data_IF_064540261016
#
_entry.id   IF_064540261016
#
_cell.length_a   1.000
_cell.length_b   1.000
_cell.length_c   1.000
_cell.angle_alpha   90.00
_cell.angle_beta   90.00
_cell.angle_gamma   90.00
#
_symmetry.space_group_name_H-M   'P 1'
#
loop_
_entity.id
_entity.type
_entity.pdbx_description
1 polymer ?
#
# COMPACT_ATOMS: atom_id res chain seq x y z
N UNK A 1 -2.64 16.61 -12.16
CA UNK A 1 -2.94 16.93 -10.85
C UNK A 1 -4.77 16.54 -11.05
N UNK A 2 -5.27 16.69 -11.81
CA UNK A 2 -6.75 16.99 -10.98
C UNK A 2 -7.59 15.50 -11.30
N UNK A 3 -6.95 14.82 -12.48
CA UNK A 3 -7.23 13.48 -12.36
C UNK A 3 -6.95 12.38 -10.70
N UNK A 4 -5.54 12.75 -10.72
CA UNK A 4 -5.72 11.71 -9.25
C UNK A 4 -6.52 12.22 -7.99
N UNK A 5 -5.95 13.54 -7.53
CA UNK A 5 -7.29 14.31 -6.96
C UNK A 5 -8.40 13.71 -6.65
N UNK A 6 -9.48 13.80 -8.33
CA UNK A 6 -10.51 12.76 -8.17
C UNK A 6 -10.79 11.55 -8.39
N UNK A 7 -10.14 10.61 -8.57
CA UNK A 7 -10.03 9.07 -7.69
C UNK A 7 -9.31 8.84 -7.03
N UNK A 8 -8.66 9.48 -6.29
CA UNK A 8 -8.69 9.35 -4.85
C UNK A 8 -9.91 9.50 -4.06
N UNK A 9 -10.42 10.69 -4.03
CA UNK A 9 -11.47 10.83 -3.68
C UNK A 9 -13.05 9.80 -4.15
N UNK A 10 -12.50 9.60 -5.13
CA UNK A 10 -14.12 8.47 -5.94
C UNK A 10 -13.89 7.28 -5.53
N UNK A 11 -12.77 6.70 -5.24
CA UNK A 11 -12.08 5.44 -4.73
C UNK A 11 -12.52 5.36 -3.26
N UNK A 12 -12.24 6.71 -2.46
CA UNK A 12 -12.29 6.62 -0.98
C UNK A 12 -13.96 6.61 -0.68
N UNK A 13 -14.78 6.57 -1.39
CA UNK A 13 -15.97 6.92 -1.52
C UNK A 13 -16.87 5.90 -1.59
N UNK A 14 -15.98 5.31 -2.59
CA UNK A 14 -16.73 3.51 -3.27
C UNK A 14 -15.98 2.59 -1.77
N UNK A 15 -15.06 2.84 -0.93
CA UNK A 15 -15.01 1.81 -0.07
C UNK A 15 -15.64 2.33 0.90
N UNK A 16 -16.42 3.60 1.31
CA UNK A 16 -17.21 3.91 2.41
C UNK A 16 -18.85 3.19 2.06
N UNK A 17 -19.14 3.22 0.71
CA UNK A 17 -20.51 2.84 0.24
C UNK A 17 -20.28 1.14 0.49
N UNK A 18 -19.13 0.71 -0.03
CA UNK A 18 -19.16 -1.13 0.39
C UNK A 18 -19.33 -1.15 2.03
N UNK A 19 -18.44 -0.31 2.91
CA UNK A 19 -18.57 -0.25 3.98
C UNK A 19 -19.85 -0.04 4.90
N UNK A 20 -20.72 0.79 4.46
CA UNK A 20 -22.04 0.90 5.08
C UNK A 20 -23.11 -0.36 5.06
N UNK A 21 -22.62 -0.27 3.52
CA UNK A 21 -23.89 -1.50 2.49
C UNK A 21 -23.36 -2.74 3.25
N UNK A 22 -22.06 -3.16 3.33
CA UNK A 22 -21.63 -4.79 3.38
C UNK A 22 -21.95 -4.59 5.02
N UNK A 23 -21.54 -3.76 6.04
CA UNK A 23 -22.21 -3.16 7.84
C UNK A 23 -23.67 -3.45 7.58
N UNK A 24 -24.91 -3.15 6.66
CA UNK A 24 -26.05 -3.52 6.47
C UNK A 24 -26.44 -4.91 6.22
N UNK A 25 -26.18 -5.35 5.31
CA UNK A 25 -26.65 -6.43 4.77
C UNK A 25 -25.86 -7.70 5.58
N UNK A 26 -24.69 -7.64 6.30
CA UNK A 26 -24.14 -8.68 6.94
C UNK A 26 -24.71 -8.77 8.49
N UNK A 27 -25.45 -7.66 9.24
CA UNK A 27 -26.63 -7.50 10.32
C UNK A 27 -27.69 -7.90 10.18
N UNK A 28 -28.22 -7.67 8.76
CA UNK A 28 -29.62 -7.58 9.10
C UNK A 28 -30.29 -8.53 7.25
N UNK A 29 -29.45 -9.34 6.78
CA UNK A 29 -29.51 -10.24 5.79
C UNK A 29 -29.96 -10.91 5.89
N UNK A 30 -30.55 -11.40 6.84
CA UNK A 30 -31.11 -13.06 7.43
C UNK A 30 -30.17 -14.25 6.89
N UNK A 31 -28.97 -13.53 7.18
CA UNK A 31 -28.34 -14.60 7.02
C UNK A 31 -27.96 -15.99 8.23
N UNK A 32 -28.24 -16.72 7.90
CA UNK A 32 -28.41 -17.85 9.30
C UNK A 32 -27.25 -18.85 9.56
N UNK A 33 -26.39 -18.91 8.52
CA UNK A 33 -24.90 -19.02 8.69
C UNK A 33 -23.75 -18.11 8.59
N UNK A 34 -23.73 -17.13 8.99
CA UNK A 34 -22.35 -16.20 8.86
C UNK A 34 -20.76 -16.89 8.56
N UNK A 35 -20.39 -16.52 7.56
CA UNK A 35 -18.95 -17.72 7.61
C UNK A 35 -17.86 -16.93 8.82
N UNK A 36 -18.61 -15.72 9.36
CA UNK A 36 -17.14 -15.50 10.65
C UNK A 36 -18.66 -15.06 12.02
N UNK A 37 -19.16 -15.82 12.57
CA UNK A 37 -20.08 -15.69 13.50
C UNK A 37 -19.45 -15.03 14.97
N UNK A 38 -18.13 -14.67 14.86
CA UNK A 38 -18.01 -13.73 15.72
C UNK A 38 -17.96 -11.84 14.95
N UNK A 39 -17.63 -12.01 14.02
CA UNK A 39 -17.51 -10.51 13.77
C UNK A 39 -18.99 -9.53 13.58
N UNK A 40 -18.70 -8.20 14.09
CA UNK A 40 -19.90 -7.32 13.76
C UNK A 40 -20.06 -6.59 12.55
N UNK A 41 -20.84 -7.69 11.60
CA UNK A 41 -20.55 -7.43 10.16
C UNK A 41 -19.75 -7.52 9.46
N UNK A 42 -18.59 -6.70 8.94
CA UNK A 42 -17.60 -7.19 8.48
C UNK A 42 -16.43 -6.23 9.54
N UNK A 43 -16.70 -6.22 10.73
CA UNK A 43 -15.19 -5.75 12.03
C UNK A 43 -15.28 -6.97 12.49
N UNK A 44 -13.94 -7.33 12.63
CA UNK A 44 -13.45 -8.32 13.90
C UNK A 44 -12.94 -7.69 14.97
N UNK A 45 -13.42 -7.75 16.13
CA UNK A 45 -13.63 -6.96 17.69
C UNK A 45 -12.19 -7.55 18.27
N UNK A 46 -11.36 -8.87 17.70
CA UNK A 46 -10.16 -9.44 17.69
C UNK A 46 -9.43 -9.54 16.94
N UNK A 47 -9.55 -9.05 15.52
CA UNK A 47 -8.28 -8.93 15.02
C UNK A 47 -7.01 -9.46 14.75
N UNK A 48 -6.55 -10.55 14.64
CA UNK A 48 -5.27 -11.51 14.81
C UNK A 48 -4.64 -11.13 13.64
N UNK A 49 -3.10 -9.67 13.58
CA UNK A 49 -3.05 -8.95 12.32
C UNK A 49 -1.80 -9.99 12.11
N UNK A 50 -1.04 -10.65 12.77
CA UNK A 50 -0.11 -11.66 12.26
C UNK A 50 -0.71 -12.91 11.46
N UNK A 51 -2.36 -13.41 11.97
CA UNK A 51 -3.04 -14.32 10.82
C UNK A 51 -3.32 -13.45 9.34
N UNK A 52 -3.82 -12.02 9.71
CA UNK A 52 -4.18 -11.75 8.15
C UNK A 52 -3.41 -11.66 7.40
N UNK A 53 -1.58 -11.12 7.89
CA UNK A 53 -0.46 -10.93 7.28
C UNK A 53 0.21 -12.33 6.60
N UNK A 54 -0.39 -13.76 7.80
CA UNK A 54 0.23 -14.68 6.93
C UNK A 54 -0.88 -15.33 5.78
N UNK A 55 -2.27 -15.10 5.89
CA UNK A 55 -3.00 -14.78 5.01
C UNK A 55 -3.07 -14.08 2.96
N UNK A 56 -2.32 -12.89 3.61
CA UNK A 56 -2.32 -12.07 2.36
C UNK A 56 -1.12 -12.67 1.51
N UNK A 57 0.04 -12.96 2.65
CA UNK A 57 1.33 -13.66 2.35
C UNK A 57 1.10 -15.05 1.68
N UNK A 58 0.49 -15.79 2.11
CA UNK A 58 0.31 -17.00 1.46
C UNK A 58 -0.92 -17.11 -0.19
N UNK A 59 -1.91 -15.92 -0.23
CA UNK A 59 -2.14 -15.74 -1.43
C UNK A 59 -1.24 -15.11 -2.16
N UNK A 60 -0.78 -14.21 -1.66
CA UNK A 60 0.58 -13.94 -2.76
C UNK A 60 1.73 -14.68 -3.31
N UNK A 61 2.03 -15.28 -2.10
CA UNK A 61 2.71 -16.50 -2.43
C UNK A 61 2.47 -17.32 -3.72
N UNK A 62 0.68 -18.04 -3.37
CA UNK A 62 0.57 -18.97 -4.61
C UNK A 62 0.54 -18.12 -6.14
N UNK A 63 0.22 -16.81 -6.12
CA UNK A 63 0.29 -15.93 -7.48
C UNK A 63 2.00 -16.01 -8.11
N UNK A 64 2.61 -15.49 -7.05
CA UNK A 64 3.98 -15.48 -7.21
C UNK A 64 4.48 -17.04 -7.63
N UNK A 65 4.59 -17.70 -7.40
CA UNK A 65 4.82 -19.30 -7.43
C UNK A 65 4.40 -19.83 -8.51
N UNK A 66 3.28 -19.26 -8.72
CA UNK A 66 2.41 -19.55 -10.37
C UNK A 66 2.93 -19.24 -11.31
N UNK A 67 3.42 -17.49 -11.30
CA UNK A 67 4.29 -16.72 -12.54
C UNK A 67 5.39 -17.30 -12.60
N UNK A 68 6.60 -17.06 -11.81
CA UNK A 68 7.58 -17.23 -11.48
C UNK A 68 8.25 -18.54 -11.39
N UNK A 69 7.81 -19.14 -10.54
CA UNK A 69 7.76 -20.85 -10.47
C UNK A 69 8.68 -20.65 -8.89
N UNK A 70 8.85 -19.84 -8.37
CA UNK A 70 9.46 -19.33 -6.96
C UNK A 70 8.82 -18.47 -5.96
N UNK A 71 9.11 -18.04 -4.89
CA UNK A 71 8.45 -17.09 -4.15
C UNK A 71 9.36 -17.43 -2.87
N UNK A 72 9.48 -15.89 -2.36
CA UNK A 72 10.68 -15.40 -1.29
C UNK A 72 9.75 -15.75 -0.13
N UNK A 73 10.54 -16.72 0.71
CA UNK A 73 10.25 -16.93 2.46
C UNK A 73 9.26 -15.80 3.11
N UNK A 74 8.58 -16.33 4.56
CA UNK A 74 8.12 -14.99 4.77
C UNK A 74 8.71 -15.02 6.36
N UNK A 75 8.85 -14.03 7.17
CA UNK A 75 9.53 -13.64 8.32
C UNK A 75 8.81 -12.72 9.24
N UNK A 76 7.95 -13.26 10.13
CA UNK A 76 7.21 -12.61 11.03
C UNK A 76 7.72 -12.14 12.24
N UNK A 77 7.83 -10.87 12.63
CA UNK A 77 8.47 -10.79 13.88
C UNK A 77 7.48 -10.06 14.66
N UNK A 78 6.38 -9.80 15.69
CA UNK A 78 5.89 -9.10 16.49
C UNK A 78 6.39 -8.37 17.65
N UNK A 79 6.17 -7.43 18.29
CA UNK A 79 6.52 -6.49 19.16
C UNK A 79 4.95 -5.44 19.91
N UNK A 80 4.90 -6.23 20.90
CA UNK A 80 3.48 -5.76 21.60
C UNK A 80 3.76 -4.55 22.92
N UNK A 81 3.97 -3.29 22.40
CA UNK A 81 4.55 -2.66 23.74
C UNK A 81 3.66 -2.49 25.25
N UNK A 82 2.28 -2.84 24.77
CA UNK A 82 1.21 -2.91 25.95
C UNK A 82 0.87 -3.91 26.61
N UNK A 83 1.25 -5.28 25.71
CA UNK A 83 1.25 -7.00 26.58
C UNK A 83 2.48 -7.81 25.31
N UNK A 84 3.49 -7.91 26.12
CA UNK A 84 5.02 -8.39 25.17
C UNK A 84 4.65 -9.55 25.00
N UNK A 85 4.40 -10.54 25.59
CA UNK A 85 3.77 -11.57 25.57
C UNK A 85 2.15 -12.62 24.82
N UNK A 86 1.40 -11.45 24.22
CA UNK A 86 0.31 -11.65 23.53
C UNK A 86 0.30 -10.99 22.52
N UNK A 87 -0.21 -11.78 21.63
CA UNK A 87 -0.49 -11.52 20.12
C UNK A 87 -1.05 -10.23 19.74
N UNK A 88 -0.55 -9.48 18.74
CA UNK A 88 -1.17 -8.34 18.46
C UNK A 88 -2.65 -8.31 17.88
N UNK A 89 -3.69 -8.16 18.56
CA UNK A 89 -4.76 -7.91 18.14
C UNK A 89 -5.21 -6.48 18.08
N UNK A 90 -6.20 -6.58 16.72
CA UNK A 90 -7.11 -4.98 16.98
C UNK A 90 -8.20 -5.14 16.50
N UNK A 91 -9.53 -3.61 16.72
CA UNK A 91 -10.45 -3.75 15.98
C UNK A 91 -10.56 -3.17 14.73
N UNK A 92 -10.82 -4.12 13.69
CA UNK A 92 -10.21 -3.46 12.49
C UNK A 92 -11.22 -4.54 11.15
N UNK A 93 -11.40 -4.26 9.86
CA UNK A 93 -11.62 -4.43 9.02
C UNK A 93 -10.81 -5.73 8.19
N UNK A 94 -10.74 -6.93 8.73
CA UNK A 94 -9.98 -7.80 7.84
C UNK A 94 -9.67 -7.51 6.38
N UNK A 95 -10.64 -7.46 6.04
CA UNK A 95 -10.78 -7.66 4.57
C UNK A 95 -9.69 -5.97 3.63
N UNK A 96 -10.40 -5.62 4.70
CA UNK A 96 -9.51 -4.10 4.29
C UNK A 96 -7.79 -3.89 4.54
N UNK A 97 -7.42 -4.81 5.80
CA UNK A 97 -6.11 -5.17 6.27
C UNK A 97 -5.33 -6.41 5.13
N UNK A 98 -6.15 -7.52 4.68
CA UNK A 98 -5.76 -8.17 3.83
C UNK A 98 -5.17 -7.63 2.59
N UNK A 99 -6.03 -6.98 1.93
CA UNK A 99 -6.23 -6.39 0.75
C UNK A 99 -4.31 -5.22 0.10
N UNK A 100 -4.52 -4.47 1.06
CA UNK A 100 -3.63 -3.33 1.85
C UNK A 100 -1.82 -4.91 1.56
N UNK A 101 -1.95 -5.97 2.86
CA UNK A 101 -0.91 -6.46 2.73
C UNK A 101 -1.10 -7.66 1.12
N UNK A 102 -1.37 -8.02 0.89
CA UNK A 102 -1.53 -8.61 -0.23
C UNK A 102 -1.10 -7.69 -1.40
N UNK A 103 -1.11 -6.74 -1.65
CA UNK A 103 -0.87 -5.64 -2.84
C UNK A 103 0.78 -5.27 -2.24
N UNK A 104 0.89 -4.89 -1.03
CA UNK A 104 2.46 -4.82 -0.82
C UNK A 104 3.43 -6.45 -1.32
N UNK A 105 2.93 -7.72 -0.74
CA UNK A 105 3.37 -8.70 -0.84
C UNK A 105 3.51 -8.98 -2.56
N UNK A 106 2.69 -8.71 -3.32
CA UNK A 106 2.57 -9.58 -4.48
C UNK A 106 4.12 -8.35 -5.31
N UNK A 107 4.18 -7.29 -4.60
CA UNK A 107 5.25 -6.31 -4.89
C UNK A 107 6.65 -6.17 -4.55
N UNK A 108 6.28 -6.74 -3.11
CA UNK A 108 7.80 -7.08 -2.17
C UNK A 108 7.95 -8.69 -3.30
N UNK A 109 7.13 -9.52 -3.47
CA UNK A 109 8.14 -11.04 -4.15
C UNK A 109 8.28 -10.82 -5.58
N UNK A 110 7.56 -10.14 -6.34
CA UNK A 110 8.23 -9.35 -7.87
C UNK A 110 9.15 -8.96 -8.03
N UNK A 111 8.94 -7.82 -7.44
CA UNK A 111 10.60 -7.13 -7.04
C UNK A 111 11.81 -8.07 -6.83
N UNK A 112 11.92 -8.97 -5.82
CA UNK A 112 12.80 -9.81 -4.93
C UNK A 112 12.83 -10.83 -5.77
N UNK A 113 12.16 -11.86 -7.03
CA UNK A 113 12.34 -12.64 -7.56
C UNK A 113 12.73 -12.18 -9.24
N UNK A 114 12.48 -10.98 -9.35
CA UNK A 114 12.82 -10.15 -11.00
C UNK A 114 13.80 -10.00 -10.46
N UNK A 115 14.80 -9.54 -9.29
CA UNK A 115 16.23 -9.29 -8.88
C UNK A 115 17.30 -10.17 -9.03
N UNK A 116 16.46 -11.58 -8.64
CA UNK A 116 17.86 -12.66 -8.55
C UNK A 116 17.60 -13.54 -9.02
N UNK A 117 16.49 -13.72 -10.36
CA UNK A 117 15.87 -14.49 -11.37
C UNK A 117 17.19 -15.35 -12.13
N UNK A 118 18.75 -14.91 -11.99
CA UNK A 118 20.07 -15.04 -12.47
C UNK A 118 20.50 -15.41 -11.37
N UNK A 119 20.16 -15.63 -10.39
CA UNK A 119 21.18 -15.58 -8.77
C UNK A 119 21.27 -17.07 -8.66
N UNK A 120 22.52 -17.78 -8.18
CA UNK A 120 22.07 -19.46 -7.80
C UNK A 120 21.77 -19.11 -6.42
N UNK A 121 22.05 -18.14 -5.57
CA UNK A 121 21.49 -17.65 -4.20
C UNK A 121 20.16 -17.69 -3.77
N UNK A 122 19.50 -18.87 -2.92
CA UNK A 122 18.15 -18.22 -2.29
C UNK A 122 17.60 -17.15 -2.45
N UNK A 123 16.57 -16.93 -2.41
CA UNK A 123 15.54 -15.49 -2.42
C UNK A 123 15.48 -15.54 -1.49
N UNK A 124 16.06 -13.73 -1.02
CA UNK A 124 16.26 -13.14 0.41
C UNK A 124 14.66 -13.77 0.94
N UNK A 125 14.55 -13.17 2.38
CA UNK A 125 13.09 -13.37 3.01
C UNK A 125 12.71 -12.05 2.79
N UNK A 126 11.19 -11.97 2.76
CA UNK A 126 10.28 -10.89 2.79
C UNK A 126 9.88 -11.03 4.45
N UNK A 127 10.23 -9.60 4.98
CA UNK A 127 10.27 -9.36 6.23
C UNK A 127 9.19 -8.44 6.94
N UNK A 128 8.04 -9.32 7.95
CA UNK A 128 6.87 -8.58 8.11
C UNK A 128 7.23 -7.96 9.65
N UNK A 129 7.45 -6.99 10.25
CA UNK A 129 6.95 -6.47 11.81
C UNK A 129 6.35 -6.16 12.10
N UNK A 130 5.55 -6.48 12.76
CA UNK A 130 4.32 -5.70 13.87
C UNK A 130 4.28 -5.70 15.03
N UNK A 131 4.11 -4.12 14.98
CA UNK A 131 4.08 -3.46 16.35
C UNK A 131 3.09 -2.74 17.15
N UNK A 132 2.75 -2.71 17.96
CA UNK A 132 1.50 -2.31 18.76
C UNK A 132 2.12 -1.12 19.81
N UNK A 133 1.72 0.60 19.60
CA UNK A 133 2.43 0.79 20.47
C UNK A 133 0.82 1.59 21.37
N UNK A 134 1.30 3.15 21.81
CA UNK A 134 0.15 3.50 22.55
C UNK A 134 -1.20 3.89 21.84
N UNK A 135 -0.83 4.57 20.83
CA UNK A 135 -1.44 5.07 19.42
C UNK A 135 -1.37 4.73 18.37
N UNK A 136 -0.60 3.77 17.73
CA UNK A 136 -0.12 3.09 16.46
C UNK A 136 -0.20 2.06 16.17
N UNK A 137 -0.90 1.06 15.50
CA UNK A 137 -0.32 -0.14 15.06
C UNK A 137 0.37 0.19 13.64
N UNK A 138 1.54 -0.40 13.50
CA UNK A 138 2.47 -0.09 12.70
C UNK A 138 2.91 -1.56 11.78
N UNK A 139 2.23 -2.25 10.72
CA UNK A 139 3.06 -2.86 10.01
C UNK A 139 4.04 -3.24 8.67
N UNK A 140 5.33 -3.18 8.95
CA UNK A 140 6.37 -2.78 8.40
C UNK A 140 6.53 -4.39 7.47
N UNK A 141 6.83 -3.90 5.79
CA UNK A 141 7.45 -5.27 5.18
C UNK A 141 8.34 -4.98 4.88
N UNK A 142 9.66 -5.87 4.45
CA UNK A 142 10.57 -4.95 4.11
C UNK A 142 11.36 -6.53 3.35
N UNK A 143 11.65 -5.80 2.30
CA UNK A 143 12.21 -6.91 0.79
C UNK A 143 13.20 -6.00 0.62
N UNK A 144 14.27 -6.97 -0.10
CA UNK A 144 15.69 -6.99 -0.92
C UNK A 144 15.50 -7.14 -2.41
N UNK A 145 14.57 -6.11 -2.75
CA UNK A 145 14.25 -6.42 -4.22
C UNK A 145 14.80 -5.30 -5.27
N UNK A 146 15.79 -4.53 -4.27
CA UNK A 146 17.00 -3.78 -5.29
C UNK A 146 16.88 -2.11 -5.16
N UNK A 147 15.07 -2.29 -4.67
CA UNK A 147 14.65 -1.00 -4.28
C UNK A 147 14.57 0.41 -5.38
N UNK A 148 14.12 1.20 -5.39
CA UNK A 148 13.49 2.20 -6.05
C UNK A 148 14.44 4.07 -5.93
N UNK A 149 15.05 4.91 -6.79
CA UNK A 149 15.53 5.75 -6.83
C UNK A 149 14.13 6.52 -6.14
N UNK A 150 14.68 7.58 -5.29
CA UNK A 150 13.91 8.46 -4.78
C UNK A 150 12.77 9.13 -5.60
N UNK A 151 13.30 9.63 -6.80
CA UNK A 151 12.81 10.51 -7.80
C UNK A 151 11.45 10.22 -8.28
N UNK A 152 11.49 8.57 -7.88
CA UNK A 152 10.38 7.77 -8.74
C UNK A 152 9.35 7.64 -7.57
N UNK A 153 9.49 7.22 -5.75
CA UNK A 153 8.78 7.26 -5.22
C UNK A 153 7.33 7.60 -5.09
N UNK A 154 7.39 9.04 -5.71
CA UNK A 154 6.02 9.75 -5.27
C UNK A 154 5.31 9.25 -6.64
N UNK A 155 5.78 8.88 -7.74
CA UNK A 155 5.00 8.15 -8.77
C UNK A 155 4.56 7.08 -8.71
N UNK A 156 4.85 5.96 -8.12
CA UNK A 156 4.22 4.54 -7.44
C UNK A 156 2.83 4.57 -7.06
N UNK A 157 2.49 6.06 -6.47
CA UNK A 157 1.26 6.51 -5.94
C UNK A 157 0.25 7.05 -6.98
N UNK A 158 0.66 7.47 -8.28
CA UNK A 158 -0.31 7.65 -9.47
C UNK A 158 -1.00 7.06 -10.09
N UNK A 159 -2.31 6.88 -10.19
CA UNK A 159 -3.20 5.97 -10.73
C UNK A 159 -2.36 5.42 -12.59
N UNK A 160 -2.65 4.29 -12.76
CA UNK A 160 -1.50 3.34 -14.30
C UNK A 160 -0.41 4.02 -14.19
N UNK A 161 0.00 4.00 -12.99
CA UNK A 161 2.04 3.95 -12.98
C UNK A 161 1.89 2.64 -13.06
N UNK A 162 2.37 2.14 -13.76
CA UNK A 162 2.96 0.86 -13.39
C UNK A 162 4.81 0.41 -14.02
N UNK A 163 5.25 -0.17 -13.65
CA UNK A 163 6.84 -1.13 -14.01
C UNK A 163 6.72 -1.93 -15.21
N UNK A 164 5.62 -2.74 -14.66
CA UNK A 164 5.18 -4.00 -15.27
C UNK A 164 4.86 -4.08 -16.69
N UNK A 165 4.99 -4.71 -17.30
CA UNK A 165 4.15 -5.10 -18.98
C UNK A 165 2.78 -5.03 -18.82
N UNK A 166 1.85 -4.36 -19.57
CA UNK A 166 0.29 -4.52 -19.25
C UNK A 166 0.04 -5.58 -19.65
N UNK A 167 -0.81 -6.11 -18.76
CA UNK A 167 -1.46 -7.23 -18.43
C UNK A 167 -2.36 -8.02 -19.62
N UNK A 168 -2.27 -8.89 -20.02
CA UNK A 168 -3.20 -9.61 -21.23
C UNK A 168 -4.49 -9.54 -20.69
N UNK A 169 -5.32 -9.38 -20.82
CA UNK A 169 -7.07 -9.01 -20.34
C UNK A 169 -7.63 -10.40 -20.22
N UNK A 170 -7.17 -11.42 -20.63
CA UNK A 170 -7.55 -12.87 -20.76
C UNK A 170 -8.61 -13.06 -19.38
N UNK A 171 -9.59 -14.02 -19.51
CA UNK A 171 -10.25 -14.16 -18.85
C UNK A 171 -10.05 -14.93 -17.60
N UNK A 172 -9.87 -14.64 -16.01
CA UNK A 172 -9.34 -16.03 -15.59
C UNK A 172 -7.86 -15.59 -15.10
N UNK A 173 -7.17 -15.00 -15.93
CA UNK A 173 -5.67 -14.26 -15.08
C UNK A 173 -5.81 -13.29 -14.98
N UNK A 174 -5.55 -13.55 -13.06
CA UNK A 174 -5.00 -12.15 -12.61
C UNK A 174 -3.34 -12.28 -12.28
N UNK A 175 -3.14 -10.83 -12.89
CA UNK A 175 -1.87 -10.52 -13.49
C UNK A 175 -1.25 -10.15 -11.68
N UNK A 176 0.09 -10.51 -11.45
CA UNK A 176 0.79 -10.18 -9.85
C UNK A 176 1.04 -8.31 -10.31
N UNK A 177 1.31 -8.07 -11.50
CA UNK A 177 1.27 -6.60 -11.84
C UNK A 177 0.97 -6.09 -12.61
N UNK A 178 0.84 -4.83 -13.16
CA UNK A 178 0.54 -4.33 -14.32
C UNK A 178 -0.59 -2.96 -14.61
N UNK A 179 -1.67 -2.98 -13.88
CA UNK A 179 -2.69 -2.26 -13.99
C UNK A 179 -2.61 -0.48 -13.19
N UNK A 180 -1.55 -1.13 -12.36
CA UNK A 180 -0.98 0.56 -11.84
C UNK A 180 -1.94 1.25 -10.27
N UNK A 181 -2.68 0.81 -10.09
CA UNK A 181 -3.92 0.68 -8.66
C UNK A 181 -3.19 0.20 -7.72
N UNK A 182 -2.96 -0.84 -7.54
CA UNK A 182 -2.52 -1.58 -5.65
C UNK A 182 -2.10 -0.77 -5.07
N UNK A 183 -1.11 0.09 -4.89
CA UNK A 183 -0.39 1.07 -3.66
C UNK A 183 -1.71 2.05 -4.10
N UNK A 184 -2.06 3.07 -4.84
CA UNK A 184 -2.79 3.98 -4.16
C UNK A 184 -4.11 3.63 -3.55
N UNK A 185 -4.45 2.45 -4.59
CA UNK A 185 -5.81 1.99 -3.72
C UNK A 185 -5.19 1.50 -2.23
N UNK A 186 -4.27 0.50 -1.45
CA UNK A 186 -3.99 0.24 -0.34
C UNK A 186 -3.73 1.53 0.24
N UNK A 187 -3.13 2.58 -0.40
CA UNK A 187 -3.36 3.83 1.03
C UNK A 187 -4.47 4.54 1.26
N UNK A 188 -5.63 4.40 -0.46
CA UNK A 188 -6.58 4.55 0.76
C UNK A 188 -7.31 3.97 1.31
N UNK A 189 -7.14 2.39 1.65
CA UNK A 189 -7.30 1.71 2.74
C UNK A 189 -7.04 1.89 3.80
N UNK A 190 -5.78 2.27 3.82
CA UNK A 190 -4.53 2.74 5.35
C UNK A 190 -5.23 4.02 5.49
N UNK A 191 -5.56 4.99 5.03
CA UNK A 191 -6.23 6.49 5.30
C UNK A 191 -7.97 6.67 5.46
N UNK A 192 -8.28 5.29 5.20
CA UNK A 192 -9.93 5.65 5.24
C UNK A 192 -10.42 5.52 6.93
N UNK A 193 -9.39 4.95 7.53
CA UNK A 193 -9.87 4.60 9.20
C UNK A 193 -8.61 5.74 9.74
N UNK A 194 -7.88 6.78 9.41
CA UNK A 194 -7.09 7.92 10.27
C UNK A 194 -5.27 7.04 10.17
N UNK A 195 -5.38 5.61 9.34
CA UNK A 195 -4.28 5.72 9.16
C UNK A 195 -3.70 6.16 7.90
N UNK A 196 -2.16 5.42 7.44
CA UNK A 196 -1.41 6.07 6.09
C UNK A 196 -0.45 4.54 5.84
N UNK A 197 0.06 4.68 4.06
CA UNK A 197 0.73 3.75 3.91
C UNK A 197 1.79 4.91 2.86
N UNK A 198 2.98 4.20 3.50
CA UNK A 198 4.31 4.98 3.52
C UNK A 198 5.17 4.13 2.83
N UNK A 199 6.17 4.72 1.80
CA UNK A 199 7.23 4.24 1.08
C UNK A 199 8.53 3.89 1.51
N UNK A 200 9.10 3.38 1.74
CA UNK A 200 11.20 4.19 1.84
C UNK A 200 11.82 3.02 1.28
N UNK A 201 12.37 3.28 0.40
CA UNK A 201 13.54 2.73 -0.31
C UNK A 201 15.01 2.92 -0.63
N UNK A 202 15.77 2.18 -0.64
CA UNK A 202 17.42 2.08 -0.75
C UNK A 202 17.34 1.54 -1.48
N UNK A 203 17.67 2.30 -2.81
CA UNK A 203 18.14 2.14 -4.26
C UNK A 203 19.50 1.02 -4.22
N UNK A 204 19.59 0.14 -4.88
CA UNK A 204 20.17 -0.73 -4.83
C UNK A 204 20.24 -2.27 -3.96
N UNK A 205 19.30 -1.59 -2.76
CA UNK A 205 19.23 -2.60 -1.77
C UNK A 205 17.54 -3.10 -1.44
N UNK A 206 16.75 -2.81 -1.05
CA UNK A 206 15.29 -2.44 -1.06
C UNK A 206 14.43 -1.97 -0.94
N UNK A 207 13.27 -2.33 -0.53
CA UNK A 207 12.40 -1.38 0.20
C UNK A 207 11.61 -1.22 1.10
N UNK A 208 11.26 -0.59 1.90
CA UNK A 208 10.01 -0.84 3.31
C UNK A 208 9.10 -0.05 2.70
N UNK A 209 8.10 -0.73 3.31
CA UNK A 209 6.37 -0.81 3.22
C UNK A 209 5.63 -0.25 4.67
N UNK A 210 5.42 0.72 4.69
CA UNK A 210 4.74 0.93 6.06
C UNK A 210 3.52 1.39 6.27
N UNK A 211 2.81 0.19 7.09
CA UNK A 211 0.65 0.59 7.25
C UNK A 211 0.55 0.98 8.44
N UNK A 212 0.34 2.00 8.92
CA UNK A 212 -0.17 2.72 10.15
C UNK A 212 -1.58 2.71 10.78
N UNK A 213 -2.06 2.49 11.40
CA UNK A 213 -3.55 2.33 11.65
C UNK A 213 -3.75 2.28 13.04
N UNK A 214 -4.84 3.75 13.42
CA UNK A 214 -5.26 3.71 14.69
C UNK A 214 -5.17 2.37 15.74
N UNK A 215 -4.39 2.72 16.88
CA UNK A 215 -4.92 1.33 17.76
C UNK A 215 -5.64 1.28 18.71
N UNK A 216 -6.59 2.61 18.79
CA UNK A 216 -8.20 2.73 19.53
C UNK A 216 -8.96 2.72 18.21
N UNK A 217 -10.34 1.63 18.78
CA UNK A 217 -11.03 2.35 17.47
C UNK A 217 -11.98 3.30 17.67
N UNK A 218 -11.88 4.12 18.85
CA UNK A 218 -12.69 5.47 19.29
C UNK A 218 -11.57 6.92 18.56
N UNK A 219 -10.89 6.24 17.92
CA UNK A 219 -9.83 7.00 17.10
C UNK A 219 -9.94 6.50 15.58
N UNK A 220 -10.86 5.84 15.26
CA UNK A 220 -10.50 5.04 14.21
C UNK A 220 -11.85 5.90 13.30
N UNK A 221 -11.82 7.14 13.05
CA UNK A 221 -12.92 8.04 12.34
C UNK A 221 -12.38 7.66 10.57
N UNK A 222 -13.76 7.33 10.11
CA UNK A 222 -14.12 7.60 8.19
C UNK A 222 -13.56 8.93 7.71
N UNK A 223 -12.62 8.72 7.69
CA UNK A 223 -11.96 9.99 6.08
C UNK A 223 -12.48 10.30 4.92
N UNK A 224 -13.63 11.08 5.16
CA UNK A 224 -14.61 11.21 3.68
C UNK A 224 -14.18 12.33 2.87
N UNK A 225 -14.27 12.25 1.65
CA UNK A 225 -13.83 13.61 0.63
C UNK A 225 -15.27 14.03 0.28
N UNK A 226 -15.52 15.26 1.35
CA UNK A 226 -16.51 16.37 1.11
C UNK A 226 -16.69 17.18 -0.17
N UNK A 227 -17.27 17.50 -0.92
CA UNK A 227 -17.92 18.91 -1.90
C UNK A 227 -18.16 20.11 -1.54
N UNK A 228 -16.87 20.79 -1.35
CA UNK A 228 -17.11 22.03 -0.96
C UNK A 228 -16.51 23.01 -1.75
N UNK A 229 -16.23 24.50 -1.86
CA UNK A 229 -15.63 25.80 -2.66
C UNK A 229 -14.18 25.26 -2.70
N UNK A 230 -13.49 24.58 -1.71
CA UNK A 230 -12.16 23.95 -1.30
C UNK A 230 -11.70 22.98 -2.79
N UNK A 231 -12.92 21.90 -2.08
CA UNK A 231 -12.62 21.09 -3.73
C UNK A 231 -12.70 21.49 -5.06
N UNK A 232 -14.04 22.36 -5.47
CA UNK A 232 -14.51 22.96 -6.48
C UNK A 232 -13.29 23.41 -6.91
N UNK A 233 -12.21 24.52 -6.22
CA UNK A 233 -11.15 24.87 -6.64
C UNK A 233 -10.23 23.96 -7.16
N UNK A 234 -9.81 22.87 -6.85
CA UNK A 234 -9.30 21.92 -7.32
C UNK A 234 -9.21 21.64 -8.58
N UNK A 235 -10.63 21.50 -9.23
CA UNK A 235 -10.80 21.35 -10.57
C UNK A 235 -10.72 22.36 -11.51
N UNK A 236 -10.17 23.59 -11.20
CA UNK A 236 -10.39 25.07 -11.75
C UNK A 236 -9.16 25.46 -11.48
N UNK A 237 -7.91 25.09 -10.95
CA UNK A 237 -6.94 25.45 -10.74
C UNK A 237 -6.39 25.42 -12.39
N UNK A 238 -5.91 26.21 -12.74
CA UNK A 238 -4.87 26.73 -14.05
C UNK A 238 -3.35 26.33 -13.78
N UNK A 239 -2.38 26.27 -14.67
CA UNK A 239 -1.21 25.69 -14.26
C UNK A 239 -0.54 26.91 -13.93
N UNK A 240 0.00 26.96 -12.94
CA UNK A 240 0.65 28.22 -12.19
C UNK A 240 2.51 27.95 -12.43
N UNK A 241 3.31 29.18 -12.17
CA UNK A 241 4.93 29.04 -12.57
C UNK A 241 5.11 28.13 -11.09
N UNK A 242 6.11 27.51 -12.02
CA UNK A 242 7.15 26.75 -10.17
C UNK A 242 7.40 27.61 -9.30
N UNK A 243 6.47 27.36 -8.17
CA UNK A 243 7.53 28.06 -6.52
C UNK A 243 8.52 28.14 -6.53
N UNK A 244 9.52 27.21 -7.53
CA UNK A 244 11.39 27.24 -7.05
C UNK A 244 11.56 26.65 -8.62
N UNK A 245 12.88 27.56 -8.27
CA UNK A 245 14.10 27.54 -9.94
C UNK A 245 14.37 25.84 -10.84
N UNK A 246 13.95 26.03 -11.60
CA UNK A 246 14.16 24.96 -12.44
C UNK A 246 15.68 25.37 -13.40
N UNK A 247 16.89 24.18 -13.19
CA UNK A 247 17.41 24.07 -14.18
C UNK A 247 17.51 24.39 -15.64
N UNK A 248 18.36 24.97 -16.20
CA UNK A 248 17.75 24.63 -17.94
C UNK A 248 18.55 23.18 -17.84
N UNK A 249 17.70 22.33 -19.18
CA UNK A 249 17.75 20.94 -20.09
C UNK A 249 19.23 21.07 -20.54
N UNK A 250 19.81 21.97 -20.69
CA UNK A 250 21.26 22.54 -21.44
C UNK A 250 22.16 23.32 -20.68
N UNK A 251 22.31 22.83 -19.46
CA UNK A 251 23.54 23.84 -18.58
C UNK A 251 24.53 24.09 -19.30
N UNK A 252 24.70 25.65 -19.16
CA UNK A 252 26.05 26.06 -19.80
C UNK A 252 27.13 25.43 -19.24
N UNK A 253 28.35 24.92 -19.81
CA UNK A 253 29.47 24.70 -19.89
C UNK A 253 30.18 25.49 -19.34
N UNK A 254 30.59 25.74 -17.88
CA UNK A 254 31.73 26.35 -16.72
C UNK A 254 32.65 26.25 -17.26
N UNK A 255 33.79 25.02 -17.55
CA UNK A 255 34.34 25.08 -18.15
C UNK A 255 35.49 26.18 -19.32
N UNK A 256 34.56 26.51 -20.23
CA UNK A 256 35.01 27.42 -21.44
C UNK A 256 35.03 28.92 -20.97
N UNK A 257 34.05 29.24 -19.75
CA UNK A 257 33.91 30.22 -19.52
C UNK A 257 35.21 30.62 -18.59
N UNK A 258 36.33 31.42 -19.65
CA UNK A 258 37.27 32.63 -19.13
C UNK A 258 37.16 33.19 -18.16
N UNK A 259 37.48 33.48 -17.14
CA UNK A 259 36.86 34.58 -16.36
C UNK A 259 37.88 35.64 -16.85
N UNK A 260 37.14 36.62 -17.47
CA UNK A 260 38.01 38.24 -17.68
C UNK A 260 38.14 38.42 -16.47
N UNK A 261 39.55 38.03 -15.07
CA UNK A 261 39.43 39.09 -13.87
C UNK A 261 40.08 40.11 -14.95
N UNK A 262 38.82 41.43 -14.02
CA UNK A 262 39.70 42.78 -13.93
C UNK A 262 40.59 43.00 -12.60
#
# INVERSE_FOLDING_TARGET
>A
CNIQYFLDRFYTNRISFRMLINQHTLLFGNDTNPAHPKHIGSIDPTCSVAEVVSDAYDTAKMLCEKYYLAAPELKIEEFNMKAPKKPIQAVYVPSHLFHMLFELFKNSMRATVELHENSEEALPPVKAKVTLGKEDLSIKISDRGGGVPLRKIDRLFNYMYSTAPTPSLEPGAVPLAGFGYGLPISRLYARYFQGDLKLYSMEGVGTDAVIYLKALSSESFERLPVFNKSAWRHYKTSPEADDWSNPSKEPRDASKSKYKAR
#
